data_IF_574416262953
#
_entry.id   IF_574416262953
#
_cell.length_a   1.000
_cell.length_b   1.000
_cell.length_c   1.000
_cell.angle_alpha   90.00
_cell.angle_beta   90.00
_cell.angle_gamma   90.00
#
_symmetry.space_group_name_H-M   'P 1'
#
loop_
_entity.id
_entity.type
_entity.pdbx_description
1 polymer ?
#
# COMPACT_ATOMS: atom_id res chain seq x y z
N UNK A 1 59.14 -20.38 -43.54
CA UNK A 1 59.33 -18.81 -42.95
C UNK A 1 57.60 -18.72 -43.11
N UNK A 2 56.43 -19.65 -42.37
CA UNK A 2 54.86 -19.12 -42.55
C UNK A 2 54.61 -18.74 -41.08
N UNK A 3 54.01 -17.68 -40.81
CA UNK A 3 53.35 -16.79 -40.05
C UNK A 3 51.89 -16.78 -40.20
N UNK A 4 51.00 -16.90 -39.29
CA UNK A 4 49.71 -16.28 -39.34
C UNK A 4 49.13 -17.67 -38.27
N UNK A 5 48.79 -17.51 -36.83
CA UNK A 5 48.07 -16.43 -36.51
C UNK A 5 47.74 -16.54 -35.22
N UNK A 6 47.70 -15.83 -33.90
CA UNK A 6 47.01 -15.81 -32.65
C UNK A 6 45.07 -16.45 -32.58
N UNK A 7 45.22 -16.88 -32.08
CA UNK A 7 43.55 -17.03 -31.59
C UNK A 7 43.33 -16.01 -31.15
N UNK A 8 41.83 -15.26 -31.47
CA UNK A 8 41.38 -13.98 -31.26
C UNK A 8 40.30 -14.58 -29.91
N UNK A 9 40.64 -14.19 -29.02
CA UNK A 9 39.96 -14.24 -27.71
C UNK A 9 38.77 -13.21 -28.05
N UNK A 10 37.64 -13.69 -27.93
CA UNK A 10 36.42 -12.20 -27.95
C UNK A 10 35.82 -12.04 -27.00
N UNK A 11 36.61 -11.16 -26.19
CA UNK A 11 36.36 -10.09 -25.29
C UNK A 11 34.84 -9.98 -25.19
N UNK A 12 34.05 -10.95 -24.21
CA UNK A 12 32.65 -10.59 -23.99
C UNK A 12 32.45 -9.25 -23.49
N UNK A 13 31.59 -8.43 -23.89
CA UNK A 13 31.59 -7.12 -23.20
C UNK A 13 30.34 -7.26 -22.12
N UNK A 14 30.47 -6.72 -20.55
CA UNK A 14 29.50 -6.43 -19.88
C UNK A 14 28.35 -6.46 -20.36
N UNK A 15 27.67 -5.86 -21.62
CA UNK A 15 26.23 -5.82 -21.84
C UNK A 15 26.17 -6.76 -22.71
N UNK A 16 26.73 -7.88 -23.17
CA UNK A 16 26.63 -8.71 -23.93
C UNK A 16 25.39 -10.17 -23.22
N UNK A 17 25.27 -10.29 -21.80
CA UNK A 17 24.24 -10.82 -21.78
C UNK A 17 22.72 -10.55 -21.55
N UNK A 18 22.78 -9.03 -21.37
CA UNK A 18 21.55 -8.55 -21.51
C UNK A 18 20.95 -8.58 -23.12
N UNK A 19 21.77 -8.27 -24.00
CA UNK A 19 21.72 -8.25 -25.09
C UNK A 19 20.92 -9.33 -25.84
N UNK A 20 21.74 -10.64 -25.44
CA UNK A 20 21.24 -11.74 -25.64
C UNK A 20 19.80 -12.18 -24.95
N UNK A 21 19.59 -11.75 -24.18
CA UNK A 21 18.31 -11.94 -23.73
C UNK A 21 17.15 -10.95 -24.45
N UNK A 22 17.58 -9.84 -24.20
CA UNK A 22 16.31 -8.98 -25.21
C UNK A 22 16.16 -9.37 -26.76
N UNK A 23 17.02 -9.83 -27.40
CA UNK A 23 17.16 -10.46 -28.49
C UNK A 23 16.43 -12.25 -28.42
N UNK A 24 16.10 -12.40 -27.51
CA UNK A 24 15.26 -13.78 -27.66
C UNK A 24 15.82 -15.24 -27.46
N UNK A 25 17.75 -14.72 -27.48
CA UNK A 25 18.65 -15.80 -27.71
C UNK A 25 18.14 -17.12 -26.77
N UNK A 26 17.82 -16.57 -25.66
CA UNK A 26 18.16 -17.40 -24.79
C UNK A 26 16.99 -18.23 -24.34
N UNK A 27 17.36 -19.63 -23.41
CA UNK A 27 16.04 -20.38 -23.80
C UNK A 27 15.02 -19.89 -23.29
N UNK A 28 13.83 -20.34 -23.74
CA UNK A 28 12.17 -19.81 -23.50
C UNK A 28 12.37 -19.79 -21.48
N UNK A 29 12.59 -21.32 -21.64
CA UNK A 29 12.61 -21.89 -19.38
C UNK A 29 12.91 -20.95 -19.29
N UNK A 30 14.08 -20.61 -19.12
CA UNK A 30 15.57 -20.15 -18.27
C UNK A 30 14.40 -18.56 -18.29
N UNK A 31 14.46 -17.51 -19.53
CA UNK A 31 13.79 -16.55 -19.91
C UNK A 31 12.29 -16.35 -19.26
N UNK A 32 11.83 -17.24 -19.05
CA UNK A 32 10.10 -17.42 -18.07
C UNK A 32 10.46 -17.53 -16.75
N UNK A 33 11.15 -18.39 -16.07
CA UNK A 33 11.01 -19.03 -15.06
C UNK A 33 11.92 -18.45 -14.59
N UNK A 34 13.14 -18.55 -14.39
CA UNK A 34 13.92 -17.15 -13.87
C UNK A 34 14.07 -15.86 -13.86
N UNK A 35 13.77 -15.18 -15.21
CA UNK A 35 13.48 -13.62 -15.00
C UNK A 35 12.21 -13.26 -14.84
N UNK A 36 11.06 -13.93 -15.65
CA UNK A 36 9.84 -13.26 -15.53
C UNK A 36 9.55 -13.86 -13.89
N UNK A 37 9.44 -15.26 -13.50
CA UNK A 37 8.70 -15.43 -12.23
C UNK A 37 9.85 -15.16 -11.27
N UNK A 38 10.85 -15.64 -11.29
CA UNK A 38 11.86 -15.99 -9.58
C UNK A 38 12.07 -14.60 -9.92
N UNK A 39 13.02 -13.56 -10.67
CA UNK A 39 12.93 -12.32 -10.17
C UNK A 39 12.25 -11.19 -9.95
N UNK A 40 11.01 -11.26 -10.85
CA UNK A 40 9.93 -10.25 -10.40
C UNK A 40 9.23 -10.86 -9.09
N UNK A 41 8.92 -11.93 -8.58
CA UNK A 41 8.70 -12.07 -7.43
C UNK A 41 9.63 -11.67 -5.90
N UNK A 42 11.13 -12.09 -6.31
CA UNK A 42 12.17 -11.58 -5.40
C UNK A 42 11.74 -9.72 -5.18
N UNK A 43 11.69 -8.97 -6.41
CA UNK A 43 11.12 -7.74 -6.70
C UNK A 43 10.09 -7.27 -5.61
N UNK A 44 9.14 -8.19 -6.26
CA UNK A 44 7.75 -7.83 -4.61
C UNK A 44 8.04 -8.51 -3.25
N UNK A 45 8.32 -9.33 -3.35
CA UNK A 45 8.86 -9.27 -1.51
C UNK A 45 9.70 -8.46 -1.27
N UNK A 46 10.71 -7.43 -1.92
CA UNK A 46 11.89 -6.59 -1.62
C UNK A 46 10.51 -5.01 -1.52
N UNK A 47 9.84 -5.17 -2.45
CA UNK A 47 8.62 -3.95 -2.32
C UNK A 47 7.93 -3.76 -1.12
N UNK A 48 7.12 -5.28 -0.79
CA UNK A 48 6.83 -5.71 0.00
C UNK A 48 6.94 -5.13 1.63
N UNK A 49 8.29 -5.81 2.03
CA UNK A 49 9.11 -4.93 3.12
C UNK A 49 9.36 -3.53 2.98
N UNK A 50 9.58 -3.14 1.44
CA UNK A 50 9.77 -1.69 2.14
C UNK A 50 8.44 -1.00 2.52
N UNK A 51 7.09 -1.38 1.97
CA UNK A 51 5.65 -0.79 2.40
C UNK A 51 5.41 -0.83 3.81
N UNK A 52 5.81 -2.39 4.22
CA UNK A 52 5.86 -2.97 5.66
C UNK A 52 6.54 -1.56 6.69
N UNK A 53 7.76 -0.93 6.18
CA UNK A 53 8.97 -0.20 6.87
C UNK A 53 8.66 1.56 6.61
N UNK A 54 7.43 1.76 5.74
CA UNK A 54 8.02 2.64 4.82
C UNK A 54 8.12 4.07 5.17
N UNK A 55 7.23 4.08 7.05
CA UNK A 55 7.57 5.57 7.92
C UNK A 55 8.90 5.65 8.25
N UNK A 56 9.83 4.29 8.91
CA UNK A 56 10.87 4.24 9.16
C UNK A 56 12.39 4.56 7.82
N UNK A 57 11.71 4.04 6.92
CA UNK A 57 12.71 4.36 5.56
C UNK A 57 12.52 5.93 5.30
N UNK A 58 10.85 6.39 4.58
CA UNK A 58 11.15 7.70 4.66
C UNK A 58 11.22 8.72 5.38
N UNK A 59 11.23 8.38 6.26
CA UNK A 59 12.25 9.69 7.97
C UNK A 59 13.60 9.33 7.49
N UNK A 60 14.28 8.52 7.35
CA UNK A 60 15.64 8.45 7.15
C UNK A 60 16.32 8.78 6.22
N UNK A 61 15.96 8.24 4.92
CA UNK A 61 16.67 8.36 3.42
C UNK A 61 15.38 9.02 2.03
N UNK A 62 14.45 9.45 2.83
CA UNK A 62 13.30 10.64 2.04
C UNK A 62 12.49 9.80 0.86
N UNK A 63 11.75 10.22 0.12
CA UNK A 63 10.65 9.59 -0.93
C UNK A 63 11.91 9.06 -2.11
N UNK A 64 12.29 10.13 -2.22
CA UNK A 64 13.45 10.22 -3.69
C UNK A 64 13.99 9.04 -4.09
N UNK A 65 14.09 8.23 -3.34
CA UNK A 65 14.82 6.91 -3.88
C UNK A 65 14.03 6.03 -3.66
N UNK A 66 12.99 5.71 -3.06
CA UNK A 66 11.81 5.31 -3.32
C UNK A 66 11.26 5.29 -4.81
N UNK A 67 10.76 6.18 -5.39
CA UNK A 67 10.60 6.87 -6.72
C UNK A 67 11.29 6.05 -7.56
N UNK A 68 12.38 6.20 -7.71
CA UNK A 68 13.85 5.86 -8.28
C UNK A 68 13.64 4.52 -8.31
N UNK A 69 13.44 3.68 -7.68
CA UNK A 69 13.35 2.53 -7.47
C UNK A 69 12.48 1.71 -8.28
N UNK A 70 10.99 2.52 -7.70
CA UNK A 70 9.98 2.08 -8.66
C UNK A 70 10.15 1.93 -10.21
N UNK A 71 10.90 3.25 -10.83
CA UNK A 71 11.06 3.52 -11.99
C UNK A 71 11.78 2.09 -12.59
N UNK A 72 12.78 2.28 -11.54
CA UNK A 72 13.60 1.32 -12.24
C UNK A 72 13.22 -0.30 -12.40
N UNK A 73 12.34 -1.01 -11.56
CA UNK A 73 11.08 -1.97 -11.72
C UNK A 73 10.49 -1.84 -12.99
N UNK A 74 9.78 -0.53 -12.76
CA UNK A 74 8.71 -1.07 -14.33
C UNK A 74 9.57 -0.79 -15.32
N UNK A 75 10.88 -0.25 -15.68
CA UNK A 75 11.73 -0.61 -16.62
C UNK A 75 12.01 -2.09 -17.05
N UNK A 76 12.35 -2.52 -15.54
CA UNK A 76 12.44 -4.31 -15.94
C UNK A 76 11.26 -4.54 -16.14
N UNK A 77 10.28 -4.55 -16.01
CA UNK A 77 9.22 -5.32 -15.98
C UNK A 77 9.17 -5.36 -17.52
N UNK A 78 9.08 -4.01 -17.76
CA UNK A 78 8.78 -3.61 -19.63
C UNK A 78 9.76 -4.66 -20.33
N UNK A 79 11.34 -4.74 -20.21
CA UNK A 79 12.19 -5.49 -20.84
C UNK A 79 12.23 -6.70 -20.11
N UNK A 80 11.77 -7.22 -19.13
CA UNK A 80 11.46 -8.58 -19.72
C UNK A 80 10.18 -9.13 -20.50
N UNK A 81 9.22 -8.52 -20.55
CA UNK A 81 7.98 -8.82 -21.39
C UNK A 81 8.14 -8.87 -22.68
N UNK A 82 9.43 -7.84 -22.80
CA UNK A 82 9.60 -8.16 -24.65
C UNK A 82 10.70 -9.24 -24.65
N UNK A 83 11.63 -9.49 -23.38
CA UNK A 83 12.70 -10.47 -23.80
C UNK A 83 11.85 -11.83 -23.73
N UNK A 84 11.09 -11.96 -23.23
CA UNK A 84 10.06 -13.62 -23.26
C UNK A 84 9.23 -13.45 -24.21
N UNK A 85 9.02 -12.64 -25.01
CA UNK A 85 8.04 -12.51 -26.16
C UNK A 85 8.62 -12.94 -27.55
N UNK A 86 10.29 -12.15 -27.62
CA UNK A 86 11.19 -12.38 -28.56
C UNK A 86 11.96 -13.88 -27.98
N UNK A 87 12.34 -14.16 -27.01
CA UNK A 87 12.58 -15.68 -26.46
C UNK A 87 11.42 -17.03 -26.94
N UNK A 88 10.17 -16.49 -27.11
CA UNK A 88 9.22 -17.42 -27.77
C UNK A 88 8.85 -16.97 -28.57
N UNK A 89 9.12 -16.04 -29.70
CA UNK A 89 8.74 -16.12 -31.17
C UNK A 89 9.72 -16.64 -31.48
N UNK A 90 11.40 -17.11 -30.84
CA UNK A 90 12.48 -17.74 -31.70
C UNK A 90 12.77 -19.12 -31.52
N UNK A 91 11.45 -19.20 -30.42
CA UNK A 91 11.70 -20.92 -29.52
C UNK A 91 11.10 -22.01 -30.81
N UNK A 92 12.24 -22.55 -31.16
CA UNK A 92 12.08 -24.01 -32.04
C UNK A 92 11.14 -25.06 -31.74
N UNK A 93 11.15 -25.77 -30.49
CA UNK A 93 10.54 -26.48 -29.83
C UNK A 93 8.51 -26.50 -29.87
N UNK A 94 8.32 -26.53 -29.16
CA UNK A 94 6.73 -27.34 -28.73
C UNK A 94 6.12 -25.95 -29.22
N UNK A 95 5.24 -25.64 -30.33
CA UNK A 95 4.66 -24.32 -30.60
C UNK A 95 3.26 -24.14 -29.91
N UNK A 96 3.43 -24.98 -29.10
CA UNK A 96 2.15 -24.71 -27.82
C UNK A 96 2.77 -23.92 -26.92
N UNK A 97 3.67 -24.48 -26.69
CA UNK A 97 4.75 -23.28 -25.15
C UNK A 97 5.03 -22.37 -25.39
N UNK A 98 5.26 -21.83 -27.14
CA UNK A 98 5.17 -20.64 -27.23
C UNK A 98 4.60 -19.60 -27.60
N UNK A 99 3.56 -20.35 -28.01
CA UNK A 99 1.96 -19.72 -27.97
C UNK A 99 1.53 -19.42 -26.37
N UNK A 100 1.60 -20.52 -25.60
CA UNK A 100 1.45 -20.06 -24.55
C UNK A 100 1.65 -19.30 -23.50
N UNK A 101 3.15 -19.13 -23.89
CA UNK A 101 3.87 -17.61 -23.32
C UNK A 101 3.85 -16.70 -23.78
N UNK A 102 2.83 -16.64 -25.00
CA UNK A 102 2.84 -15.10 -25.74
C UNK A 102 1.58 -14.91 -24.98
N UNK A 103 0.47 -15.89 -24.47
CA UNK A 103 -0.84 -15.35 -24.07
C UNK A 103 -0.62 -14.98 -22.25
N UNK A 104 0.22 -15.61 -21.61
CA UNK A 104 0.71 -15.12 -20.68
C UNK A 104 1.22 -13.36 -20.36
N UNK A 105 2.26 -13.45 -21.20
CA UNK A 105 2.60 -11.78 -21.11
C UNK A 105 1.74 -11.16 -21.86
N UNK A 106 0.92 -11.21 -22.65
CA UNK A 106 -0.84 -10.17 -23.45
C UNK A 106 -1.29 -10.39 -21.93
N UNK A 107 -1.82 -11.14 -21.22
CA UNK A 107 -2.49 -11.10 -20.43
C UNK A 107 -1.83 -10.55 -18.84
N UNK A 108 -0.66 -10.42 -18.66
CA UNK A 108 0.38 -10.06 -17.72
C UNK A 108 0.25 -7.88 -18.12
N UNK A 109 0.64 -7.79 -19.36
CA UNK A 109 0.41 -6.15 -19.54
C UNK A 109 -0.95 -6.21 -19.67
N UNK A 110 -2.19 -6.45 -19.87
CA UNK A 110 -3.27 -6.29 -19.59
C UNK A 110 -4.01 -5.92 -18.29
N UNK A 111 -3.59 -7.16 -17.01
CA UNK A 111 -3.80 -6.97 -15.53
C UNK A 111 -3.26 -5.90 -15.50
N UNK A 112 -1.68 -5.38 -15.71
CA UNK A 112 -1.23 -4.03 -14.95
C UNK A 112 -2.12 -3.21 -15.63
N UNK A 113 -2.27 -2.85 -16.79
CA UNK A 113 -3.08 -1.99 -17.22
C UNK A 113 -4.36 -1.59 -16.56
N UNK A 114 -4.97 -2.80 -16.39
CA UNK A 114 -6.43 -2.51 -15.38
C UNK A 114 -5.89 -2.09 -14.41
N UNK A 115 -4.44 -2.72 -13.37
CA UNK A 115 -4.78 -2.15 -12.09
C UNK A 115 -4.31 -1.12 -12.29
N UNK A 116 -3.40 -0.58 -13.09
CA UNK A 116 -2.91 1.61 -13.10
C UNK A 116 -4.29 2.18 -13.38
N UNK A 117 -5.51 1.57 -14.35
CA UNK A 117 -6.79 2.08 -14.45
C UNK A 117 -7.63 2.04 -13.25
N UNK A 118 -7.44 0.94 -12.75
CA UNK A 118 -8.43 1.45 -11.25
C UNK A 118 -8.11 2.04 -10.48
N UNK A 119 -6.56 2.08 -9.83
CA UNK A 119 -5.59 2.74 -8.61
C UNK A 119 -6.15 4.22 -9.61
N UNK A 120 -5.78 4.58 -10.66
CA UNK A 120 -5.91 5.89 -11.09
C UNK A 120 -7.73 6.15 -11.08
N UNK A 121 -8.40 5.74 -11.36
CA UNK A 121 -9.74 5.80 -10.87
C UNK A 121 -10.37 5.81 -9.16
N UNK A 122 -9.78 5.45 -8.51
CA UNK A 122 -9.59 4.88 -7.49
C UNK A 122 -9.21 6.32 -6.35
N UNK A 123 -8.05 7.13 -6.74
CA UNK A 123 -7.39 8.38 -6.74
C UNK A 123 -8.29 9.25 -7.08
N UNK A 124 -9.00 9.48 -8.12
CA UNK A 124 -9.83 10.54 -8.98
C UNK A 124 -10.98 10.00 -8.06
N UNK A 125 -11.54 9.34 -7.07
CA UNK A 125 -12.93 9.58 -5.91
C UNK A 125 -12.69 10.68 -5.05
N UNK A 126 -14.29 11.84 -5.08
CA UNK A 126 -14.58 12.35 -4.17
C UNK A 126 -13.85 11.99 -2.49
N UNK A 127 -13.52 12.83 -1.99
CA UNK A 127 -12.87 12.66 -0.53
C UNK A 127 -14.36 11.72 -0.11
N UNK A 128 -15.84 11.73 0.02
CA UNK A 128 -16.20 11.26 0.82
C UNK A 128 -16.93 9.84 0.37
N UNK A 129 -16.43 9.44 -0.51
CA UNK A 129 -16.61 8.33 -1.31
C UNK A 129 -15.31 7.12 -1.04
N UNK A 130 -14.31 7.72 -0.71
CA UNK A 130 -12.87 7.39 -0.02
C UNK A 130 -13.39 6.71 1.51
N UNK A 131 -13.59 7.61 2.04
CA UNK A 131 -14.06 8.02 3.21
C UNK A 131 -15.29 6.83 3.88
N UNK A 132 -16.31 7.14 2.80
CA UNK A 132 -17.02 5.92 2.60
C UNK A 132 -16.57 3.87 2.53
N UNK A 133 -15.75 4.11 1.67
CA UNK A 133 -15.36 2.84 1.41
C UNK A 133 -14.45 2.35 3.03
N UNK A 134 -13.40 3.50 3.49
CA UNK A 134 -12.69 3.35 4.79
C UNK A 134 -13.77 2.67 5.64
N UNK A 135 -14.70 3.40 5.99
CA UNK A 135 -15.82 3.53 6.92
C UNK A 135 -16.04 1.81 6.54
N UNK A 136 -16.86 1.56 5.55
CA UNK A 136 -17.07 0.32 5.25
C UNK A 136 -16.11 -0.83 5.61
N UNK A 137 -14.74 -0.96 5.25
CA UNK A 137 -13.98 -1.77 5.38
C UNK A 137 -13.63 -1.84 6.96
N UNK A 138 -13.47 -0.67 7.87
CA UNK A 138 -13.50 -0.90 9.37
C UNK A 138 -14.51 -1.99 9.96
N UNK A 139 -16.12 -1.38 9.37
CA UNK A 139 -16.64 -2.17 9.97
C UNK A 139 -17.01 -3.75 9.95
N UNK A 140 -16.18 -4.36 8.83
CA UNK A 140 -15.89 -5.76 8.94
C UNK A 140 -15.70 -6.04 10.10
N UNK A 141 -14.97 -5.78 10.77
CA UNK A 141 -13.82 -6.08 11.92
C UNK A 141 -14.80 -5.54 13.06
N UNK A 142 -15.94 -4.79 13.36
CA UNK A 142 -16.53 -4.75 14.36
C UNK A 142 -17.54 -5.32 15.05
N UNK A 143 -17.80 -5.32 16.60
CA UNK A 143 -17.29 -4.30 17.53
C UNK A 143 -15.42 -4.62 17.81
N UNK A 144 -14.89 -3.96 17.71
CA UNK A 144 -13.27 -4.08 18.07
C UNK A 144 -12.60 -3.29 19.76
N UNK A 145 -12.77 -4.03 20.60
CA UNK A 145 -11.76 -3.59 21.64
C UNK A 145 -11.08 -2.88 21.76
N UNK A 146 -10.83 -1.37 21.90
CA UNK A 146 -9.75 -0.76 22.35
C UNK A 146 -8.76 -0.86 23.52
N UNK A 147 -9.33 -0.95 24.43
CA UNK A 147 -8.99 -1.19 25.84
C UNK A 147 -9.74 -2.33 26.94
N UNK A 148 -9.76 -1.84 28.33
CA UNK A 148 -10.63 -2.94 28.90
C UNK A 148 -12.31 -2.18 29.58
N UNK A 149 -11.97 -0.71 28.57
CA UNK A 149 -13.03 -0.26 29.41
C UNK A 149 -13.76 0.65 27.46
N UNK A 150 -12.98 0.41 26.30
CA UNK A 150 -13.45 1.37 25.02
C UNK A 150 -13.88 0.66 24.13
N UNK A 151 -15.11 -0.07 23.44
CA UNK A 151 -15.07 -0.49 22.25
C UNK A 151 -15.86 0.30 21.42
N UNK A 152 -14.68 0.40 19.96
CA UNK A 152 -15.23 1.14 18.93
C UNK A 152 -16.61 -0.30 18.31
N UNK A 153 -17.44 0.41 17.95
CA UNK A 153 -19.17 -0.48 17.82
C UNK A 153 -19.35 -0.08 16.58
N UNK A 154 -18.90 1.26 15.85
CA UNK A 154 -19.18 1.94 14.58
C UNK A 154 -18.12 2.77 14.19
N UNK A 155 -17.82 2.89 13.01
CA UNK A 155 -17.39 3.90 12.14
C UNK A 155 -18.48 4.61 11.06
N UNK A 156 -18.03 5.84 10.62
CA UNK A 156 -18.95 6.33 9.35
C UNK A 156 -18.32 7.11 8.92
N UNK A 157 -18.80 7.98 7.92
CA UNK A 157 -18.24 8.84 7.04
C UNK A 157 -19.46 10.13 6.71
N UNK A 158 -19.17 11.56 7.12
CA UNK A 158 -19.73 12.28 6.53
C UNK A 158 -19.29 13.26 6.07
N UNK A 159 -19.45 13.75 4.27
CA UNK A 159 -18.67 14.38 4.23
C UNK A 159 -17.03 14.29 4.22
N UNK A 160 -16.29 15.32 4.68
CA UNK A 160 -14.71 15.41 5.05
C UNK A 160 -14.60 14.90 6.28
N UNK A 161 -15.64 14.01 6.70
CA UNK A 161 -15.20 13.82 8.33
C UNK A 161 -15.37 12.16 8.63
N UNK A 162 -14.07 11.75 9.13
CA UNK A 162 -14.83 10.28 9.37
C UNK A 162 -14.88 9.87 11.27
N UNK A 163 -16.02 9.36 11.34
CA UNK A 163 -16.84 9.26 12.80
C UNK A 163 -16.72 8.30 13.30
N UNK A 164 -15.82 8.00 14.62
CA UNK A 164 -15.40 6.65 15.08
C UNK A 164 -16.82 6.94 16.45
N UNK A 165 -17.77 5.59 16.32
CA UNK A 165 -18.23 6.06 17.31
C UNK A 165 -18.25 4.50 18.63
N UNK A 166 -17.53 5.36 19.67
CA UNK A 166 -16.71 4.38 20.89
C UNK A 166 -17.85 4.04 22.04
N UNK A 167 -17.76 2.52 22.78
CA UNK A 167 -18.95 2.27 23.53
C UNK A 167 -18.02 2.45 24.93
N UNK A 168 -18.52 2.84 25.96
CA UNK A 168 -17.88 2.98 27.55
C UNK A 168 -18.66 1.67 27.83
N UNK A 169 -17.58 0.97 28.42
CA UNK A 169 -17.97 -0.70 28.60
C UNK A 169 -17.03 -0.71 30.20
N UNK A 170 -17.39 -2.09 30.78
CA UNK A 170 -17.17 -2.70 31.57
C UNK A 170 -16.71 -1.56 33.25
N UNK A 171 -17.78 -0.69 33.03
CA UNK A 171 -18.02 0.49 34.37
C UNK A 171 -18.97 -0.04 35.25
N UNK A 172 -19.31 0.17 36.40
CA UNK A 172 -20.37 -0.54 37.57
C UNK A 172 -21.49 0.69 37.48
N UNK A 173 -22.70 0.94 38.34
CA UNK A 173 -23.35 1.06 38.52
C UNK A 173 -23.01 2.54 39.31
N UNK A 174 -22.36 2.64 40.31
CA UNK A 174 -21.61 3.81 40.68
C UNK A 174 -20.36 4.83 39.85
N UNK A 175 -20.17 3.66 38.72
CA UNK A 175 -18.76 4.52 38.26
C UNK A 175 -19.40 5.51 37.23
N UNK A 176 -20.47 4.62 36.39
CA UNK A 176 -21.42 5.14 35.71
C UNK A 176 -22.31 6.11 35.54
N UNK A 177 -22.84 6.80 36.92
CA UNK A 177 -23.44 7.54 37.75
C UNK A 177 -22.51 8.82 37.80
N UNK A 178 -21.28 8.80 37.97
CA UNK A 178 -20.41 9.14 38.30
C UNK A 178 -19.86 10.26 36.82
N UNK A 179 -19.91 9.65 35.91
CA UNK A 179 -19.05 9.66 34.72
C UNK A 179 -20.47 10.84 34.28
N UNK A 180 -21.76 10.11 34.53
CA UNK A 180 -22.71 11.02 34.04
C UNK A 180 -23.07 12.56 34.63
N UNK A 181 -22.49 12.33 35.87
CA UNK A 181 -22.84 13.53 36.44
C UNK A 181 -21.43 14.75 36.17
N UNK A 182 -20.01 14.16 36.00
CA UNK A 182 -19.08 14.82 35.93
C UNK A 182 -18.59 14.82 34.26
N UNK A 183 -19.67 14.87 33.58
CA UNK A 183 -19.43 15.08 32.14
C UNK A 183 -18.10 15.94 31.77
N UNK A 184 -17.95 16.83 31.98
CA UNK A 184 -16.99 17.71 31.57
C UNK A 184 -15.74 17.42 31.90
N UNK A 185 -15.27 17.06 33.33
CA UNK A 185 -14.18 16.00 33.62
C UNK A 185 -13.53 15.19 32.93
N UNK A 186 -14.76 14.18 33.00
CA UNK A 186 -14.43 13.25 31.69
C UNK A 186 -14.23 13.26 30.03
N UNK A 187 -14.59 14.63 29.79
CA UNK A 187 -14.65 14.92 27.96
C UNK A 187 -12.81 15.57 28.25
N UNK A 188 -12.51 16.20 29.36
CA UNK A 188 -11.38 16.95 29.63
C UNK A 188 -10.21 16.11 29.22
N UNK A 189 -10.32 14.81 30.28
CA UNK A 189 -9.30 13.87 30.58
C UNK A 189 -9.29 13.14 29.14
N UNK A 190 -9.91 12.92 27.94
CA UNK A 190 -10.16 11.76 26.98
C UNK A 190 -9.72 12.53 25.83
N UNK A 191 -10.29 14.31 25.92
CA UNK A 191 -9.94 15.46 24.78
C UNK A 191 -8.63 15.73 24.79
N UNK A 192 -7.53 16.04 25.67
CA UNK A 192 -6.33 16.19 26.01
C UNK A 192 -5.52 14.59 25.08
N UNK A 193 -5.73 13.49 25.65
CA UNK A 193 -5.16 12.37 25.34
C UNK A 193 -5.47 12.07 23.72
N UNK A 194 -6.33 12.14 23.19
CA UNK A 194 -7.26 11.80 22.05
C UNK A 194 -6.60 13.52 21.21
N UNK A 195 -5.87 14.22 21.23
CA UNK A 195 -5.67 15.19 20.54
C UNK A 195 -4.08 14.79 20.41
N UNK A 196 -3.69 14.88 21.79
CA UNK A 196 -1.90 14.68 21.66
C UNK A 196 -1.38 13.19 20.69
N UNK A 197 -2.63 12.26 20.53
CA UNK A 197 -2.51 11.10 19.99
C UNK A 197 -2.49 10.98 18.62
N UNK A 198 -3.35 11.79 18.19
CA UNK A 198 -3.94 12.23 16.87
C UNK A 198 -2.93 13.09 16.29
N UNK A 199 -2.51 14.66 16.96
CA UNK A 199 -1.39 15.52 16.31
C UNK A 199 -0.11 15.09 16.33
N UNK A 200 -0.14 13.56 17.21
CA UNK A 200 1.17 13.03 17.29
C UNK A 200 1.77 12.13 16.39
N UNK A 201 0.61 11.20 15.82
CA UNK A 201 0.55 10.41 14.88
C UNK A 201 0.41 10.81 13.55
N UNK A 202 2.06 10.50 12.94
CA UNK A 202 1.81 10.51 11.55
C UNK A 202 0.93 10.03 10.64
N UNK A 203 0.43 8.66 11.28
CA UNK A 203 -1.12 8.17 10.12
C UNK A 203 -2.11 8.99 10.20
N UNK A 204 -2.27 9.67 11.47
CA UNK A 204 -3.68 10.18 11.84
C UNK A 204 -3.46 11.82 11.20
N UNK A 205 -2.23 12.33 10.94
CA UNK A 205 -1.95 13.38 10.52
C UNK A 205 -2.19 13.74 9.08
N UNK A 206 -1.94 12.42 8.63
CA UNK A 206 -2.08 12.30 6.59
C UNK A 206 -3.89 12.58 6.61
N UNK A 207 -4.93 12.60 7.58
CA UNK A 207 -5.72 12.36 7.39
C UNK A 207 -6.57 14.05 7.72
N UNK A 208 -5.38 14.81 8.43
CA UNK A 208 -6.00 16.58 9.17
C UNK A 208 -4.99 17.46 7.95
N UNK A 209 -4.06 16.82 7.18
CA UNK A 209 -3.36 17.67 6.48
C UNK A 209 -4.19 17.54 5.34
N UNK A 210 -5.23 16.61 5.04
CA UNK A 210 -5.99 16.31 3.68
C UNK A 210 -7.27 17.13 4.29
N UNK A 211 -7.35 17.63 5.30
CA UNK A 211 -8.70 18.48 5.83
C UNK A 211 -9.67 17.56 6.48
N UNK A 212 -9.52 16.64 6.30
CA UNK A 212 -10.40 15.58 6.98
C UNK A 212 -10.52 15.38 8.68
N UNK A 213 -11.64 15.95 8.92
CA UNK A 213 -12.10 16.01 10.03
C UNK A 213 -12.30 14.27 11.19
N UNK A 214 -11.18 13.95 11.92
CA UNK A 214 -11.52 12.72 12.75
C UNK A 214 -12.26 13.29 14.18
N UNK A 215 -13.45 12.28 14.04
CA UNK A 215 -14.98 12.72 15.65
C UNK A 215 -14.42 11.66 16.02
N UNK A 216 -14.42 11.53 17.02
CA UNK A 216 -14.23 10.50 18.35
C UNK A 216 -15.65 10.76 19.13
N UNK A 217 -16.61 10.08 18.69
CA UNK A 217 -18.42 10.17 19.69
C UNK A 217 -18.22 9.25 21.17
N UNK A 218 -18.16 9.19 22.11
CA UNK A 218 -18.08 8.40 22.93
C UNK A 218 -19.86 7.79 23.69
N UNK A 219 -20.56 6.87 23.94
CA UNK A 219 -21.84 6.66 24.26
C UNK A 219 -21.12 5.80 25.48
N UNK A 220 -22.54 6.01 26.15
CA UNK A 220 -22.70 5.07 27.39
C UNK A 220 -24.08 4.41 27.77
N UNK A 221 -23.70 3.10 27.68
CA UNK A 221 -25.11 2.74 27.67
C UNK A 221 -26.67 2.66 26.84
N UNK A 222 -25.44 3.03 24.94
CA UNK A 222 -26.22 3.48 23.61
C UNK A 222 -26.79 5.36 24.39
N UNK A 223 -26.62 5.68 25.22
CA UNK A 223 -26.66 7.69 25.56
C UNK A 223 -24.96 7.86 24.77
N UNK A 224 -25.51 8.91 23.81
CA UNK A 224 -24.29 9.44 23.66
C UNK A 224 -23.68 10.61 24.89
N UNK A 225 -22.70 10.58 25.21
CA UNK A 225 -22.19 11.27 26.24
C UNK A 225 -21.38 12.86 25.60
N UNK A 226 -20.57 12.52 25.01
CA UNK A 226 -19.79 13.61 24.06
C UNK A 226 -19.53 13.79 22.93
N UNK A 227 -18.92 14.02 21.92
CA UNK A 227 -17.96 14.22 20.98
C UNK A 227 -16.62 15.09 21.10
N UNK A 228 -15.40 14.29 20.16
CA UNK A 228 -14.08 15.03 20.44
C UNK A 228 -13.97 15.38 18.85
N UNK A 229 -14.26 17.12 18.34
CA UNK A 229 -13.65 16.75 16.85
C UNK A 229 -11.98 17.32 16.75
N UNK A 230 -11.21 16.32 16.13
CA UNK A 230 -9.83 16.66 15.48
C UNK A 230 -10.14 17.21 14.04
N UNK A 231 -9.01 18.51 13.79
CA UNK A 231 -9.17 19.00 12.82
C UNK A 231 -7.70 19.62 12.53
N UNK A 232 -7.66 20.31 11.89
CA UNK A 232 -6.16 21.15 11.49
C UNK A 232 -6.35 22.08 12.70
N UNK A 233 -6.79 23.24 12.85
CA UNK A 233 -6.82 24.00 13.55
C UNK A 233 -7.11 23.12 15.43
N UNK A 234 -6.87 22.09 15.31
CA UNK A 234 -6.58 21.27 16.78
C UNK A 234 -5.51 20.92 16.89
N UNK A 235 -4.51 20.76 15.91
CA UNK A 235 -3.21 20.22 15.76
C UNK A 235 -1.92 21.40 15.56
N UNK A 236 -2.32 22.23 15.50
CA UNK A 236 -1.44 23.68 14.58
C UNK A 236 -1.58 24.38 16.17
N UNK A 237 -1.92 24.11 17.53
CA UNK A 237 -1.59 25.19 18.66
C UNK A 237 -0.26 24.50 19.33
#
# INVERSE_FOLDING_TARGET
MESLSPSNTHKRGLFTPLKTLFYGEFPLWATFWIFGVLVITLINIGFYFIISNIITIVNKIGTFPIYGLILLAMIYIIFIWIAIWNSASNYQGSKILAILTKVIVILSVAFTLLFFYLNSRFNAQNTDQKLNAIATLLNKNLPAKIDNHTELVKVASDKNKLIYYFQLINFNANEKSSILSNREEALKKLDTSIKENVCSSREMKRFIDQNIELVYSYSLDGQQLFSIPVNEGTCNY
#
